data_IF_426266077772
#
_entry.id   IF_426266077772
#
_cell.length_a   1.000
_cell.length_b   1.000
_cell.length_c   1.000
_cell.angle_alpha   90.00
_cell.angle_beta   90.00
_cell.angle_gamma   90.00
#
_symmetry.space_group_name_H-M   'P 1'
#
loop_
_entity.id
_entity.type
_entity.pdbx_description
1 polymer ?
#
# COMPACT_ATOMS: atom_id res chain seq x y z
N UNK A 1 -52.70 -45.47 20.91
CA UNK A 1 -51.62 -45.55 20.60
C UNK A 1 -51.74 -43.65 20.54
N UNK A 2 -50.55 -43.22 21.13
CA UNK A 2 -50.75 -41.25 21.11
C UNK A 2 -49.09 -41.29 20.63
N UNK A 3 -49.40 -40.84 19.38
CA UNK A 3 -47.85 -40.32 18.59
C UNK A 3 -46.58 -39.43 19.29
N UNK A 4 -45.44 -39.93 19.36
CA UNK A 4 -44.62 -39.10 20.40
C UNK A 4 -44.07 -38.14 19.11
N UNK A 5 -44.69 -36.44 19.65
CA UNK A 5 -44.38 -35.58 19.05
C UNK A 5 -42.79 -35.06 19.19
N UNK A 6 -41.45 -35.87 18.59
CA UNK A 6 -40.48 -35.24 19.15
C UNK A 6 -40.04 -33.86 18.54
N UNK A 7 -39.77 -32.32 19.27
CA UNK A 7 -39.17 -31.37 18.17
C UNK A 7 -37.91 -31.42 17.70
N UNK A 8 -37.88 -31.38 16.34
CA UNK A 8 -36.44 -31.68 15.38
C UNK A 8 -35.96 -30.59 15.91
N UNK A 9 -34.42 -30.91 16.50
CA UNK A 9 -33.31 -29.69 16.85
C UNK A 9 -32.93 -29.57 15.48
N UNK A 10 -33.96 -27.88 14.88
CA UNK A 10 -32.86 -27.52 14.39
C UNK A 10 -31.25 -26.96 14.88
N UNK A 11 -30.30 -26.91 13.51
CA UNK A 11 -29.17 -26.89 13.61
C UNK A 11 -28.95 -25.43 14.03
N UNK A 12 -28.66 -24.47 15.45
CA UNK A 12 -28.73 -23.34 15.04
C UNK A 12 -27.75 -22.61 13.93
N UNK A 13 -28.40 -21.70 13.25
CA UNK A 13 -28.08 -20.93 12.11
C UNK A 13 -26.97 -19.96 12.24
N UNK A 14 -25.20 -20.60 12.26
CA UNK A 14 -24.10 -20.03 12.40
C UNK A 14 -24.74 -18.64 11.97
N UNK A 15 -24.97 -17.55 13.08
CA UNK A 15 -25.26 -15.90 13.29
C UNK A 15 -23.96 -15.39 12.67
N UNK A 16 -23.87 -14.86 11.32
CA UNK A 16 -23.59 -13.82 10.39
C UNK A 16 -22.21 -13.06 11.22
N UNK A 17 -21.22 -13.18 11.82
CA UNK A 17 -20.29 -12.23 13.10
C UNK A 17 -20.12 -10.81 12.28
N UNK A 18 -20.67 -10.51 11.04
CA UNK A 18 -20.59 -9.08 10.65
C UNK A 18 -19.23 -8.67 10.18
N UNK A 19 -18.05 -9.45 10.54
CA UNK A 19 -16.42 -8.90 10.77
C UNK A 19 -16.09 -8.60 9.60
N UNK A 20 -16.77 -8.90 8.12
CA UNK A 20 -16.36 -8.61 7.21
C UNK A 20 -16.35 -7.02 6.51
N UNK A 21 -17.92 -6.64 7.68
CA UNK A 21 -17.89 -4.76 7.46
C UNK A 21 -17.11 -3.94 8.17
N UNK A 22 -16.29 -4.88 9.23
CA UNK A 22 -14.98 -4.26 10.10
C UNK A 22 -13.68 -4.24 9.10
N UNK A 23 -13.72 -5.84 8.45
CA UNK A 23 -12.40 -5.90 7.67
C UNK A 23 -12.59 -4.86 6.21
N UNK A 24 -13.67 -4.34 6.07
CA UNK A 24 -13.62 -3.52 4.57
C UNK A 24 -13.42 -2.12 4.91
N UNK A 25 -12.99 -1.92 6.32
CA UNK A 25 -12.64 -0.49 6.84
C UNK A 25 -11.08 -0.49 6.11
N UNK A 26 -10.68 -1.75 6.30
CA UNK A 26 -9.13 -1.85 5.34
C UNK A 26 -8.70 -1.43 4.26
N UNK A 27 -10.05 -1.62 3.81
CA UNK A 27 -9.40 -0.81 1.70
C UNK A 27 -9.24 0.79 1.95
N UNK A 28 -10.17 1.59 2.99
CA UNK A 28 -9.63 2.73 3.10
C UNK A 28 -8.12 3.49 3.55
N UNK A 29 -7.79 2.52 3.98
CA UNK A 29 -5.97 3.00 4.29
C UNK A 29 -5.17 2.15 3.34
N UNK A 30 -5.84 1.84 2.27
CA UNK A 30 -5.05 1.62 0.63
C UNK A 30 -4.66 3.15 -0.02
N UNK A 31 -3.75 3.66 0.72
CA UNK A 31 -2.23 4.05 0.29
C UNK A 31 -1.13 3.62 0.96
N UNK A 32 -1.84 3.38 2.35
CA UNK A 32 -0.21 2.96 3.39
C UNK A 32 0.49 1.23 3.58
N UNK A 33 -1.02 0.84 3.90
CA UNK A 33 -1.01 -0.92 4.41
C UNK A 33 -1.28 -2.10 3.09
N UNK A 34 -1.43 -1.04 2.00
CA UNK A 34 -0.94 -2.06 0.59
C UNK A 34 0.08 -2.02 0.30
N UNK A 35 1.37 -1.00 0.83
CA UNK A 35 2.62 -0.87 0.96
C UNK A 35 3.11 -1.35 1.32
N UNK A 36 2.77 -2.05 2.63
CA UNK A 36 3.37 -2.92 3.76
C UNK A 36 3.23 -4.18 3.52
N UNK A 37 2.18 -4.98 2.82
CA UNK A 37 1.15 -6.19 2.26
C UNK A 37 2.19 -5.89 0.91
N UNK A 38 1.89 -4.88 0.06
CA UNK A 38 3.16 -5.77 -1.47
C UNK A 38 4.70 -5.82 -0.82
N UNK A 39 4.86 -4.93 0.29
CA UNK A 39 6.94 -4.98 0.33
C UNK A 39 7.07 -6.64 0.70
N UNK A 40 5.55 -7.55 1.51
CA UNK A 40 6.41 -8.95 2.22
C UNK A 40 5.33 -9.66 1.01
N UNK A 41 4.62 -9.32 -0.06
CA UNK A 41 4.05 -10.32 -1.44
C UNK A 41 5.46 -10.33 -2.29
N UNK A 42 6.16 -8.96 -2.65
CA UNK A 42 7.43 -8.95 -3.42
C UNK A 42 8.46 -9.76 -2.60
N UNK A 43 8.89 -9.67 -1.29
CA UNK A 43 10.37 -10.67 -0.76
C UNK A 43 9.62 -12.03 -0.81
N UNK A 44 8.76 -12.11 -0.66
CA UNK A 44 8.18 -13.62 -1.13
C UNK A 44 8.57 -14.07 -2.38
N UNK A 45 7.38 -13.83 -3.42
CA UNK A 45 7.83 -13.58 -4.67
C UNK A 45 9.65 -13.58 -5.18
N UNK A 46 10.28 -12.68 -4.31
CA UNK A 46 11.88 -12.62 -4.57
C UNK A 46 12.40 -14.01 -4.46
N UNK A 47 11.99 -14.41 -3.16
CA UNK A 47 12.56 -15.31 -2.66
C UNK A 47 12.32 -16.91 -3.50
N UNK A 48 11.04 -16.70 -3.59
CA UNK A 48 10.72 -18.24 -4.52
C UNK A 48 11.41 -18.14 -5.76
N UNK A 49 11.69 -17.07 -6.37
CA UNK A 49 12.35 -16.53 -7.97
C UNK A 49 13.86 -17.27 -7.65
N UNK A 50 14.46 -17.29 -6.51
CA UNK A 50 15.78 -17.71 -6.89
C UNK A 50 15.75 -19.15 -7.21
N UNK A 51 15.22 -20.16 -7.27
CA UNK A 51 15.41 -21.45 -8.02
C UNK A 51 14.35 -21.48 -9.42
N UNK A 52 14.17 -20.35 -9.81
CA UNK A 52 13.42 -20.27 -11.28
C UNK A 52 14.36 -19.56 -12.09
N UNK A 53 15.86 -19.71 -12.34
CA UNK A 53 16.80 -19.16 -13.27
C UNK A 53 17.12 -17.92 -13.35
N UNK A 54 18.56 -17.36 -14.12
CA UNK A 54 18.96 -16.25 -14.16
C UNK A 54 18.28 -14.98 -14.73
N UNK A 55 16.87 -15.24 -15.74
CA UNK A 55 16.24 -14.26 -15.88
C UNK A 55 15.14 -14.26 -14.84
N UNK A 56 14.39 -14.74 -14.17
CA UNK A 56 13.98 -14.48 -12.91
C UNK A 56 14.29 -13.71 -11.67
N UNK A 57 15.76 -14.43 -11.46
CA UNK A 57 16.26 -14.01 -10.48
C UNK A 57 17.05 -12.49 -10.60
N UNK A 58 17.26 -11.93 -12.04
CA UNK A 58 17.40 -10.38 -12.48
C UNK A 58 16.16 -9.89 -12.32
N UNK A 59 15.27 -10.27 -12.96
CA UNK A 59 14.10 -9.18 -12.82
C UNK A 59 13.48 -9.11 -11.24
N UNK A 60 13.63 -10.30 -10.63
CA UNK A 60 12.89 -10.14 -8.98
C UNK A 60 14.37 -9.12 -8.49
N UNK A 61 15.38 -9.20 -8.37
CA UNK A 61 16.41 -7.86 -8.12
C UNK A 61 15.95 -6.94 -8.13
N UNK A 62 15.83 -6.91 -9.59
CA UNK A 62 15.50 -5.23 -10.27
C UNK A 62 14.36 -4.42 -9.62
N UNK A 63 12.95 -5.52 -9.37
CA UNK A 63 11.95 -5.36 -8.32
C UNK A 63 12.08 -4.77 -7.48
N UNK A 64 13.25 -5.51 -6.47
CA UNK A 64 13.28 -5.20 -4.82
C UNK A 64 13.90 -4.19 -4.96
N UNK A 65 15.21 -3.64 -6.01
CA UNK A 65 15.73 -2.28 -5.80
C UNK A 65 14.72 -1.11 -6.00
N UNK A 66 13.65 -1.78 -7.13
CA UNK A 66 12.54 -0.92 -7.07
C UNK A 66 12.09 -0.04 -5.83
N UNK A 67 11.21 -1.60 -5.61
CA UNK A 67 10.60 -1.50 -4.34
C UNK A 67 11.12 -0.37 -2.86
N UNK A 68 12.86 -1.41 -2.86
CA UNK A 68 13.23 -0.18 -1.34
C UNK A 68 12.87 1.31 -1.85
N UNK A 69 13.30 1.52 -3.25
CA UNK A 69 13.67 3.02 -3.73
C UNK A 69 11.77 3.61 -3.60
N UNK A 70 10.99 2.92 -3.88
CA UNK A 70 9.66 3.57 -3.65
C UNK A 70 9.42 3.53 -2.15
N UNK A 71 9.59 2.47 -1.39
CA UNK A 71 9.39 2.59 0.13
C UNK A 71 10.32 4.13 0.91
N UNK A 72 11.38 4.31 0.33
CA UNK A 72 12.69 5.31 0.72
C UNK A 72 11.68 6.53 0.36
N UNK A 73 11.23 6.65 -0.66
CA UNK A 73 10.82 8.02 -1.19
C UNK A 73 9.25 7.75 -0.67
N UNK A 74 8.70 7.19 -0.38
CA UNK A 74 7.69 6.75 0.60
C UNK A 74 7.59 7.82 1.87
N UNK A 75 8.64 7.20 2.50
CA UNK A 75 9.23 7.71 3.93
C UNK A 75 10.13 9.29 4.17
N UNK A 76 10.51 9.68 2.88
CA UNK A 76 10.62 10.84 2.78
C UNK A 76 9.46 11.93 2.55
N UNK A 77 8.56 11.64 1.72
CA UNK A 77 7.48 12.30 1.06
C UNK A 77 6.95 12.26 2.87
N UNK A 78 6.43 11.35 3.94
CA UNK A 78 5.42 11.34 4.84
C UNK A 78 6.38 12.30 6.23
N UNK A 79 7.78 12.28 5.80
CA UNK A 79 8.54 13.06 6.31
C UNK A 79 8.55 14.70 6.42
N UNK A 80 8.06 14.81 5.16
CA UNK A 80 8.07 16.62 4.33
C UNK A 80 6.29 16.80 5.06
N UNK A 81 5.26 15.71 5.12
CA UNK A 81 3.73 15.44 4.96
C UNK A 81 4.34 16.34 6.69
N UNK A 82 4.61 15.44 7.87
CA UNK A 82 4.83 16.06 9.09
C UNK A 82 5.34 17.07 8.87
N UNK A 83 6.25 17.33 8.60
CA UNK A 83 7.05 18.81 8.70
C UNK A 83 5.95 19.88 8.41
N UNK A 84 5.46 19.95 7.09
CA UNK A 84 4.25 21.08 6.89
C UNK A 84 3.04 20.99 7.63
N UNK A 85 2.47 20.15 8.28
CA UNK A 85 1.77 19.80 9.20
C UNK A 85 1.99 20.42 10.22
N UNK A 86 3.11 20.30 10.86
CA UNK A 86 3.98 21.02 12.44
C UNK A 86 3.93 22.77 12.08
N UNK A 87 4.33 23.01 10.83
CA UNK A 87 4.53 24.41 10.40
C UNK A 87 3.12 25.34 10.11
N UNK A 88 2.36 24.23 9.49
CA UNK A 88 1.09 24.88 9.59
C UNK A 88 -0.08 24.91 11.02
N UNK A 89 0.09 24.06 11.69
CA UNK A 89 -0.71 24.39 12.92
C UNK A 89 0.28 25.38 14.20
N UNK A 90 1.35 25.72 13.64
CA UNK A 90 2.02 26.80 14.77
C UNK A 90 1.60 27.69 14.18
N UNK A 91 0.93 28.46 13.62
CA UNK A 91 0.55 29.39 12.41
C UNK A 91 -1.04 29.84 13.39
N UNK A 92 -1.63 29.34 14.03
CA UNK A 92 -2.82 30.13 14.29
C UNK A 92 -3.37 30.55 15.78
N UNK A 93 -2.38 31.77 15.51
CA UNK A 93 -2.46 32.44 16.60
C UNK A 93 -2.92 34.07 16.34
N UNK A 94 -4.11 34.71 15.65
CA UNK A 94 -4.92 35.63 15.70
C UNK A 94 -5.96 35.59 16.19
N UNK A 95 -6.45 36.30 17.45
CA UNK A 95 -7.77 36.40 17.74
C UNK A 95 -8.27 37.45 17.25
N UNK A 96 -9.56 36.97 16.30
CA UNK A 96 -11.25 38.01 16.29
C UNK A 96 -12.18 37.17 15.37
N UNK A 97 -12.52 36.89 16.17
CA UNK A 97 -14.40 36.97 15.84
C UNK A 97 -14.96 36.08 14.85
N UNK A 98 -14.27 35.67 14.01
CA UNK A 98 -14.89 35.22 12.81
C UNK A 98 -13.92 33.95 11.83
N UNK A 99 -13.52 32.50 12.09
CA UNK A 99 -13.35 31.40 11.95
C UNK A 99 -14.43 30.67 10.82
N UNK A 100 -14.36 31.46 9.45
CA UNK A 100 -14.19 30.49 8.13
C UNK A 100 -12.82 29.17 8.69
N UNK A 101 -13.05 28.52 8.60
CA UNK A 101 -11.94 26.85 8.74
C UNK A 101 -12.05 26.83 7.40
N UNK A 102 -11.14 28.16 6.79
CA UNK A 102 -9.87 27.89 5.64
C UNK A 102 -8.91 26.64 6.20
N UNK A 103 -9.36 25.11 5.53
CA UNK A 103 -8.18 24.52 5.71
C UNK A 103 -7.21 24.59 4.80
N UNK A 104 -5.95 24.90 5.15
CA UNK A 104 -5.12 25.72 4.50
C UNK A 104 -4.62 24.49 3.00
N UNK A 105 -4.53 25.45 1.73
CA UNK A 105 -4.39 24.20 0.73
C UNK A 105 -2.83 23.58 0.82
N UNK A 106 -2.14 24.06 1.93
CA UNK A 106 -0.71 23.38 2.03
C UNK A 106 -0.87 22.17 2.26
N UNK A 107 -1.61 21.42 3.38
CA UNK A 107 -2.15 20.10 3.94
C UNK A 107 -2.38 19.45 3.05
N UNK A 108 -2.86 20.04 1.82
CA UNK A 108 -3.05 18.60 0.68
C UNK A 108 -2.09 18.51 -0.49
N UNK A 109 -0.42 19.16 -0.29
CA UNK A 109 0.80 18.74 -0.83
C UNK A 109 0.94 17.21 -0.75
N UNK A 110 1.25 17.03 0.40
CA UNK A 110 1.82 15.29 0.83
C UNK A 110 0.58 14.26 0.06
N UNK A 111 -0.21 14.85 0.33
CA UNK A 111 -1.23 13.49 -0.36
C UNK A 111 -1.30 13.85 -1.75
N UNK A 112 -0.92 14.85 -2.69
CA UNK A 112 -0.69 15.10 -4.03
C UNK A 112 0.53 14.64 -4.42
N UNK A 113 1.21 14.73 -3.58
CA UNK A 113 3.11 13.56 -3.61
C UNK A 113 2.91 12.00 -4.09
N UNK A 114 2.04 11.67 -2.37
CA UNK A 114 1.87 10.56 -2.63
C UNK A 114 1.23 9.50 -3.39
N UNK A 115 0.18 10.52 -4.24
CA UNK A 115 -0.33 9.70 -5.07
C UNK A 115 0.40 9.84 -6.60
N UNK A 116 0.74 10.85 -6.75
CA UNK A 116 2.13 10.81 -8.01
C UNK A 116 3.09 9.70 -8.03
N UNK A 117 3.39 9.81 -6.29
CA UNK A 117 4.46 8.88 -6.52
C UNK A 117 3.90 7.31 -6.53
N UNK A 118 2.79 6.98 -6.02
CA UNK A 118 2.00 5.95 -6.11
C UNK A 118 1.77 5.65 -7.79
N UNK A 119 1.53 6.55 -8.30
CA UNK A 119 1.13 6.05 -9.84
C UNK A 119 2.54 5.76 -10.63
N UNK A 120 3.55 6.50 -10.30
CA UNK A 120 5.17 6.23 -10.54
C UNK A 120 5.48 4.58 -10.14
N UNK A 121 4.87 4.35 -9.18
CA UNK A 121 5.24 2.93 -8.89
C UNK A 121 4.35 1.92 -9.43
N UNK A 122 3.07 2.03 -9.78
CA UNK A 122 2.28 0.98 -10.63
C UNK A 122 2.75 1.01 -12.15
N UNK A 123 3.44 2.09 -12.53
CA UNK A 123 3.80 1.97 -13.97
C UNK A 123 5.14 1.25 -14.01
N UNK A 124 5.85 1.45 -13.68
CA UNK A 124 7.26 0.54 -13.17
C UNK A 124 7.12 -1.08 -12.67
N UNK A 125 5.90 -1.08 -12.15
CA UNK A 125 5.57 -2.20 -12.00
C UNK A 125 5.06 -3.11 -13.17
N UNK A 126 3.90 -2.57 -13.93
CA UNK A 126 3.84 -2.70 -15.20
C UNK A 126 4.57 -2.78 -16.21
N UNK A 127 5.34 -2.07 -16.53
CA UNK A 127 6.80 -2.32 -17.26
C UNK A 127 7.54 -3.13 -17.08
N UNK A 128 7.78 -3.84 -15.72
CA UNK A 128 8.56 -4.66 -14.85
C UNK A 128 7.75 -6.15 -15.08
N UNK A 129 6.77 -6.24 -15.43
CA UNK A 129 5.79 -7.80 -15.62
C UNK A 129 6.10 -7.77 -17.42
N UNK A 130 5.63 -6.48 -17.51
CA UNK A 130 5.70 -6.48 -19.38
C UNK A 130 6.95 -7.19 -19.94
N UNK A 131 7.75 -6.46 -19.34
CA UNK A 131 9.39 -6.88 -19.91
C UNK A 131 9.94 -8.68 -19.70
N UNK A 132 9.17 -8.58 -17.92
CA UNK A 132 9.83 -10.43 -17.46
C UNK A 132 8.71 -11.25 -18.41
N UNK A 133 7.66 -11.22 -18.97
CA UNK A 133 6.59 -11.77 -19.67
C UNK A 133 6.96 -11.99 -21.13
N UNK A 134 8.16 -10.74 -21.83
CA UNK A 134 8.94 -10.89 -22.94
C UNK A 134 10.48 -11.90 -22.78
N UNK A 135 10.33 -12.43 -21.57
CA UNK A 135 11.40 -13.20 -20.98
C UNK A 135 12.54 -11.79 -21.08
N UNK A 136 13.24 -10.71 -21.11
CA UNK A 136 13.58 -9.32 -20.75
C UNK A 136 13.64 -9.30 -19.36
N UNK A 137 14.74 -9.07 -19.26
CA UNK A 137 15.06 -8.15 -17.69
C UNK A 137 15.03 -6.46 -18.09
N UNK A 138 13.77 -6.51 -16.46
CA UNK A 138 13.91 -5.05 -16.49
C UNK A 138 14.33 -4.25 -15.45
N UNK A 139 15.03 -3.15 -15.44
CA UNK A 139 15.37 -1.89 -14.89
C UNK A 139 14.51 -1.03 -15.02
N UNK A 140 14.02 -0.55 -13.77
CA UNK A 140 13.40 0.62 -12.89
C UNK A 140 14.74 1.67 -13.38
N UNK A 141 14.34 2.71 -14.13
CA UNK A 141 14.96 3.64 -14.46
C UNK A 141 15.36 4.49 -13.08
N UNK A 142 14.80 4.52 -11.89
CA UNK A 142 14.28 5.62 -10.93
C UNK A 142 15.16 5.07 -9.83
N UNK A 143 15.39 3.88 -10.01
CA UNK A 143 15.71 2.31 -8.69
C UNK A 143 17.27 3.00 -8.10
N UNK A 144 17.22 3.08 -7.01
CA UNK A 144 18.45 2.95 -6.61
C UNK A 144 18.90 1.53 -6.12
N UNK A 145 20.18 1.21 -6.64
CA UNK A 145 20.91 -0.02 -6.45
C UNK A 145 21.28 -0.49 -5.15
N UNK A 146 20.49 -0.78 -4.44
CA UNK A 146 20.87 -1.23 -3.14
C UNK A 146 21.26 -2.95 -2.81
N UNK A 147 20.63 -3.61 -3.42
CA UNK A 147 21.29 -5.22 -3.88
C UNK A 147 22.33 -5.17 -4.94
N UNK A 148 23.41 -5.51 -4.57
CA UNK A 148 24.45 -5.84 -6.43
C UNK A 148 24.83 -7.17 -5.86
N UNK A 149 24.92 -7.66 -7.34
CA UNK A 149 24.74 -9.34 -7.88
C UNK A 149 25.12 -8.73 -9.25
#
# INVERSE_FOLDING_TARGET
MTSYDQPQGGVPATQSTGAFSWWSYFFSFVPFVGGLAYIIIVIVLFSQSRERGELARGNARNALNWMLTFVLGGIVISVIAIIIVFATASTTTTSTGVSADSTSPLLFIPWLLGAIWGIVAIVFAIMGGLAAGRGQVYRAPAAINFIKG
#
